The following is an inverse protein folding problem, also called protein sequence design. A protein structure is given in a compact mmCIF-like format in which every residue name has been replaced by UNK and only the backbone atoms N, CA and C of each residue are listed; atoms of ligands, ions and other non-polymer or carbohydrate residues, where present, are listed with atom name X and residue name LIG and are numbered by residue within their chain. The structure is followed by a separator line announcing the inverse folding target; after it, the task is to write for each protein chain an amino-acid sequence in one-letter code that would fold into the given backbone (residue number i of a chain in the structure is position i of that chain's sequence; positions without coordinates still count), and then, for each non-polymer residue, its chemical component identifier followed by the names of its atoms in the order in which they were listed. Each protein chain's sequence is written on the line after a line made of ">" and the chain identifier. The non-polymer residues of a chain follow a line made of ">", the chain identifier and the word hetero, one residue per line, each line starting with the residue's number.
data_IF_540975532012
#
_entry.id   IF_540975532012
#
_cell.length_a   1.000
_cell.length_b   1.000
_cell.length_c   1.000
_cell.angle_alpha   90.00
_cell.angle_beta   90.00
_cell.angle_gamma   90.00
#
_symmetry.space_group_name_H-M   'P 1'
#
loop_
_entity.id
_entity.type
_entity.pdbx_description
1 polymer ?
#
# COMPACT_ATOMS: atom_id res chain seq x y z
N UNK A 1 -0.06 12.78 10.66
CA UNK A 1 0.31 13.49 11.12
C UNK A 1 -0.02 14.96 12.01
N UNK A 2 0.73 14.90 12.95
CA UNK A 2 0.33 16.34 13.93
C UNK A 2 1.03 16.55 15.18
N UNK A 3 1.24 17.40 15.81
CA UNK A 3 2.15 18.13 16.70
C UNK A 3 0.97 18.78 17.72
N UNK A 4 0.41 18.51 19.08
CA UNK A 4 -0.27 19.17 20.02
C UNK A 4 0.48 19.35 20.97
N UNK A 5 0.49 20.44 21.19
CA UNK A 5 1.61 20.86 22.80
C UNK A 5 0.63 21.32 24.25
N UNK A 6 -0.99 21.45 23.59
CA UNK A 6 -2.11 22.18 24.63
C UNK A 6 -2.09 23.40 25.20
N UNK A 7 -1.03 24.47 24.48
CA UNK A 7 0.07 25.33 25.52
C UNK A 7 -1.47 26.67 24.83
N UNK A 8 -2.03 27.30 25.26
CA UNK A 8 -2.03 28.53 24.88
C UNK A 8 -1.52 29.75 25.59
N UNK A 9 -0.45 29.81 25.83
CA UNK A 9 0.67 30.78 25.72
C UNK A 9 1.70 30.57 25.24
N UNK A 10 1.82 31.70 24.70
CA UNK A 10 3.03 31.93 24.04
C UNK A 10 4.29 31.76 24.19
N UNK A 11 4.72 32.28 25.46
CA UNK A 11 5.67 32.66 26.45
C UNK A 11 6.30 31.53 27.32
N UNK A 12 5.50 30.38 27.20
CA UNK A 12 5.67 29.11 28.33
C UNK A 12 6.13 27.86 27.42
N UNK A 13 7.46 26.96 27.92
CA UNK A 13 7.23 26.09 27.09
C UNK A 13 5.94 25.06 27.76
N UNK A 14 6.01 24.13 26.73
CA UNK A 14 4.64 23.22 27.07
C UNK A 14 5.14 22.00 28.12
N UNK A 15 4.07 21.66 29.16
CA UNK A 15 4.41 20.75 29.82
C UNK A 15 4.74 19.57 28.99
N UNK A 16 4.25 18.96 28.30
CA UNK A 16 3.91 17.79 27.40
C UNK A 16 3.73 18.13 25.87
N UNK A 17 4.29 17.76 24.84
CA UNK A 17 4.05 17.54 23.55
C UNK A 17 3.31 16.01 23.03
N UNK A 18 2.30 16.08 22.56
CA UNK A 18 1.96 14.70 21.94
C UNK A 18 1.69 15.18 20.04
N UNK A 19 2.42 13.70 19.95
CA UNK A 19 2.75 13.86 18.08
C UNK A 19 2.49 12.40 17.57
N UNK A 20 1.43 12.84 16.26
CA UNK A 20 0.63 11.64 15.94
C UNK A 20 1.29 11.19 14.45
N UNK A 21 2.38 10.49 13.72
CA UNK A 21 2.45 10.45 12.69
C UNK A 21 2.58 8.93 12.02
N UNK A 22 2.47 8.29 10.94
CA UNK A 22 2.52 7.48 10.80
C UNK A 22 3.79 6.85 9.42
N UNK A 23 4.74 5.83 9.67
CA UNK A 23 5.56 5.25 8.56
C UNK A 23 5.00 4.59 7.57
N UNK A 24 5.30 4.74 6.10
CA UNK A 24 5.42 3.42 5.25
C UNK A 24 6.82 3.26 4.82
N UNK A 25 6.75 1.91 4.46
CA UNK A 25 8.13 1.04 4.37
C UNK A 25 8.16 0.15 3.58
N UNK A 26 9.04 0.15 2.85
CA UNK A 26 8.91 -1.25 2.14
C UNK A 26 9.72 -2.52 2.42
N UNK A 27 9.49 -3.60 1.64
CA UNK A 27 9.90 -4.86 2.47
C UNK A 27 11.77 -4.97 2.38
N UNK A 28 12.50 -4.48 2.66
CA UNK A 28 13.73 -4.16 3.05
C UNK A 28 13.82 -4.05 5.08
N UNK A 29 12.83 -3.60 5.05
CA UNK A 29 12.60 -2.93 6.37
C UNK A 29 10.81 -4.18 7.50
N UNK A 30 11.16 -4.06 8.71
CA UNK A 30 10.25 -4.40 9.14
C UNK A 30 9.49 -3.64 10.46
N UNK A 31 8.56 -3.73 10.72
CA UNK A 31 7.50 -3.15 11.66
C UNK A 31 8.40 -3.00 12.75
N UNK A 32 8.81 -3.82 13.45
CA UNK A 32 9.63 -4.34 14.93
C UNK A 32 11.17 -3.33 14.66
N UNK A 33 11.51 -3.35 13.49
CA UNK A 33 13.23 -3.27 13.44
C UNK A 33 12.85 -1.75 13.48
N UNK A 34 11.86 -0.90 12.84
CA UNK A 34 10.99 0.69 12.71
C UNK A 34 10.93 1.29 14.04
N UNK A 35 10.34 0.32 14.76
CA UNK A 35 9.90 0.58 16.60
C UNK A 35 11.23 0.60 17.00
N UNK A 36 11.48 -0.78 17.29
CA UNK A 36 13.12 -0.45 17.85
C UNK A 36 14.16 0.65 17.90
N UNK A 37 14.32 1.04 16.16
CA UNK A 37 14.91 2.37 15.88
C UNK A 37 14.58 3.73 16.42
N UNK A 38 13.28 3.86 16.49
CA UNK A 38 12.62 5.29 16.97
C UNK A 38 13.00 4.96 18.70
N UNK A 39 12.41 3.64 19.31
CA UNK A 39 12.77 3.61 20.98
C UNK A 39 14.39 4.33 21.38
N UNK A 40 15.14 3.74 20.33
CA UNK A 40 16.31 4.13 20.72
C UNK A 40 16.56 5.46 20.39
N UNK A 41 16.05 5.87 19.73
CA UNK A 41 16.11 7.57 19.01
C UNK A 41 15.49 8.17 20.45
N UNK A 42 14.57 7.77 20.84
CA UNK A 42 13.76 8.43 22.04
C UNK A 42 14.50 8.47 23.08
N UNK A 43 14.85 7.22 23.26
CA UNK A 43 16.09 6.90 24.40
C UNK A 43 17.13 7.99 24.59
N UNK A 44 18.16 8.47 23.73
CA UNK A 44 19.08 9.27 23.05
C UNK A 44 18.60 11.00 23.34
N UNK A 45 17.64 11.18 22.99
CA UNK A 45 17.26 12.31 22.80
C UNK A 45 17.27 12.93 25.12
N UNK A 46 17.03 11.50 25.41
CA UNK A 46 16.48 12.06 27.03
C UNK A 46 15.20 12.84 27.36
N UNK A 47 14.44 12.63 28.75
CA UNK A 47 13.39 12.91 28.99
C UNK A 47 12.45 11.92 28.95
N UNK A 48 11.45 11.90 29.78
CA UNK A 48 10.29 11.10 30.11
C UNK A 48 9.35 10.63 28.40
N UNK A 49 9.55 10.28 28.01
CA UNK A 49 8.64 10.11 26.63
C UNK A 49 7.65 8.57 26.75
N UNK A 50 6.46 8.49 26.17
CA UNK A 50 5.78 7.22 26.26
C UNK A 50 4.71 7.30 24.65
N UNK A 51 5.16 5.85 23.98
CA UNK A 51 4.62 5.79 22.39
C UNK A 51 3.29 4.59 22.59
N UNK A 52 2.58 5.16 21.40
CA UNK A 52 1.89 3.70 21.38
C UNK A 52 1.66 3.24 19.89
N UNK A 53 2.40 2.26 19.69
CA UNK A 53 2.82 2.08 18.49
C UNK A 53 1.59 1.16 17.68
N UNK A 54 0.93 1.34 16.31
CA UNK A 54 0.28 -0.14 15.87
C UNK A 54 0.42 -0.24 14.51
N UNK A 55 1.17 -1.37 14.22
CA UNK A 55 1.33 -2.10 12.13
C UNK A 55 0.05 -2.53 12.19
N UNK A 56 -0.36 -1.61 10.94
CA UNK A 56 -1.54 -2.33 10.16
C UNK A 56 -1.63 -3.75 9.60
N UNK A 57 -0.12 -3.56 8.88
CA UNK A 57 0.50 -4.44 8.28
C UNK A 57 1.82 -4.55 7.55
N UNK A 58 2.34 -5.53 7.61
CA UNK A 58 3.99 -5.54 6.77
C UNK A 58 3.60 -5.77 5.47
N UNK A 59 4.78 -5.05 4.56
CA UNK A 59 5.00 -4.77 3.16
C UNK A 59 4.88 -6.07 2.41
N UNK A 60 4.21 -6.07 1.40
CA UNK A 60 4.66 -7.32 0.26
C UNK A 60 5.18 -7.10 -1.10
N UNK A 61 5.41 -7.82 -1.63
CA UNK A 61 6.09 -7.53 -3.20
C UNK A 61 5.66 -9.06 -3.73
N UNK A 62 4.84 -8.79 -4.66
CA UNK A 62 4.46 -10.08 -5.50
C UNK A 62 5.44 -10.63 -6.52
N UNK A 63 6.42 -11.70 -5.70
CA UNK A 63 7.13 -12.13 -7.26
C UNK A 63 7.00 -12.12 -8.34
N UNK A 64 7.95 -11.38 -9.17
CA UNK A 64 7.47 -12.19 -10.82
C UNK A 64 7.18 -13.75 -10.68
N UNK A 65 6.71 -13.91 -11.63
CA UNK A 65 6.08 -15.62 -11.91
C UNK A 65 5.16 -15.50 -12.88
N UNK A 66 3.84 -17.12 -12.87
CA UNK A 66 3.08 -17.25 -13.61
C UNK A 66 2.23 -16.19 -13.57
N UNK A 67 1.55 -15.88 -12.26
CA UNK A 67 0.72 -14.99 -12.07
C UNK A 67 0.65 -13.86 -12.55
N UNK A 68 1.82 -13.41 -12.50
CA UNK A 68 2.17 -11.99 -13.04
C UNK A 68 2.22 -11.94 -14.60
N UNK A 69 2.09 -12.83 -14.73
CA UNK A 69 2.88 -12.82 -16.44
C UNK A 69 1.53 -13.57 -17.00
N UNK A 70 0.51 -14.09 -16.67
CA UNK A 70 -0.91 -14.27 -17.21
C UNK A 70 -1.78 -13.10 -16.43
N UNK A 71 -1.67 -12.28 -16.11
CA UNK A 71 -2.02 -11.13 -15.84
C UNK A 71 -1.51 -10.21 -17.28
N UNK A 72 -0.21 -10.16 -16.99
CA UNK A 72 0.00 -9.26 -18.35
C UNK A 72 -0.11 -8.95 -19.39
N UNK A 73 -0.32 -10.86 -19.84
CA UNK A 73 -0.89 -10.89 -21.11
C UNK A 73 -2.33 -10.95 -21.29
N UNK A 74 -2.86 -11.00 -20.28
CA UNK A 74 -4.01 -10.48 -20.18
C UNK A 74 -4.42 -9.09 -20.64
N UNK A 75 -3.75 -8.47 -19.74
CA UNK A 75 -4.14 -7.05 -19.89
C UNK A 75 -3.65 -6.45 -21.42
N UNK A 76 -2.39 -7.45 -21.96
CA UNK A 76 -2.38 -6.67 -23.66
C UNK A 76 -2.82 -7.51 -24.64
N UNK A 77 -3.53 -8.83 -24.05
CA UNK A 77 -4.46 -9.75 -25.46
C UNK A 77 -5.50 -8.07 -25.69
N UNK A 78 -6.41 -7.84 -24.52
CA UNK A 78 -7.09 -7.06 -24.11
C UNK A 78 -7.30 -5.22 -24.74
N UNK A 79 -6.11 -5.14 -24.64
CA UNK A 79 -5.81 -3.73 -24.48
C UNK A 79 -4.91 -3.16 -25.44
N UNK A 80 -3.89 -4.42 -25.76
CA UNK A 80 -2.89 -3.85 -27.02
C UNK A 80 -1.97 -3.17 -26.00
N UNK A 81 -1.62 -3.03 -25.01
CA UNK A 81 -0.30 -2.39 -24.24
C UNK A 81 -0.59 -3.15 -22.94
N UNK A 82 1.30 -3.32 -23.36
CA UNK A 82 2.03 -4.04 -22.10
C UNK A 82 2.08 -3.48 -21.01
N UNK A 83 1.72 -4.15 -19.93
CA UNK A 83 1.33 -3.34 -18.53
C UNK A 83 3.41 -3.63 -17.89
N UNK A 84 3.72 -2.69 -17.23
CA UNK A 84 4.41 -2.65 -16.43
C UNK A 84 4.21 -3.18 -14.73
N UNK A 85 5.29 -4.03 -14.50
CA UNK A 85 5.11 -4.44 -12.86
C UNK A 85 5.59 -3.28 -12.15
N UNK A 86 4.93 -2.90 -11.16
CA UNK A 86 5.29 -1.66 -10.33
C UNK A 86 4.71 -1.83 -8.90
N UNK A 87 5.57 -1.24 -7.63
CA UNK A 87 5.25 -1.44 -6.45
C UNK A 87 4.64 0.20 -6.15
N UNK A 88 4.74 1.01 -7.13
CA UNK A 88 3.93 2.55 -6.86
C UNK A 88 2.15 2.28 -6.41
N UNK A 89 1.74 1.61 -6.26
CA UNK A 89 0.45 1.71 -6.25
C UNK A 89 -0.04 1.71 -4.72
N UNK A 90 -1.47 2.11 -4.32
CA UNK A 90 -1.94 2.02 -2.91
C UNK A 90 -2.02 0.89 -2.17
N UNK A 91 -2.26 1.36 -0.67
CA UNK A 91 -2.48 0.06 -0.02
C UNK A 91 -3.75 -0.42 -0.29
N UNK A 92 -3.62 -1.99 -0.11
CA UNK A 92 -4.94 -2.99 -0.67
C UNK A 92 -5.18 -4.16 0.14
N UNK A 93 -6.10 -4.63 0.07
CA UNK A 93 -6.33 -5.75 1.16
C UNK A 93 -5.28 -7.02 0.51
N UNK A 94 -4.87 -7.05 -0.11
CA UNK A 94 -3.95 -7.82 -0.82
C UNK A 94 -2.58 -8.47 0.17
N UNK A 95 -2.24 -7.29 1.07
CA UNK A 95 -1.61 -7.39 1.78
C UNK A 95 -1.88 -8.43 3.22
N UNK A 96 -3.13 -8.81 3.08
CA UNK A 96 -3.27 -9.73 3.80
C UNK A 96 -3.64 -11.05 3.39
N UNK A 97 -3.92 -11.08 1.84
CA UNK A 97 -3.94 -12.04 1.59
C UNK A 97 -2.78 -12.53 0.95
N UNK A 98 -1.67 -12.22 0.21
CA UNK A 98 -0.57 -12.43 0.49
C UNK A 98 -0.18 -13.83 1.13
N UNK A 99 -0.40 -13.97 2.74
CA UNK A 99 -0.20 -15.03 3.66
C UNK A 99 -0.42 -16.21 3.10
N UNK A 100 -1.74 -16.20 2.67
CA UNK A 100 -2.14 -17.48 1.86
C UNK A 100 -2.19 -17.57 0.75
N UNK A 101 -1.90 -17.18 -0.12
CA UNK A 101 -2.39 -17.59 -1.91
C UNK A 101 -1.11 -15.91 -2.74
N UNK A 102 -0.46 -16.25 -3.06
CA UNK A 102 0.07 -15.50 -4.42
C UNK A 102 -1.17 -14.39 -5.11
N UNK A 103 -0.64 -13.14 -5.16
CA UNK A 103 -1.91 -12.09 -5.32
C UNK A 103 -1.00 -10.97 -6.40
N UNK A 104 -2.16 -10.92 -7.28
CA UNK A 104 -1.57 -9.45 -8.10
C UNK A 104 -2.74 -8.54 -8.06
N UNK A 105 -2.26 -7.34 -8.05
CA UNK A 105 -3.14 -6.70 -8.15
C UNK A 105 -3.25 -5.72 -9.79
N UNK A 106 -4.15 -5.54 -10.06
CA UNK A 106 -4.86 -4.73 -11.27
C UNK A 106 -6.05 -4.46 -11.43
N UNK A 107 -6.28 -2.69 -11.72
CA UNK A 107 -7.41 -1.81 -11.42
C UNK A 107 -7.88 -0.78 -12.11
N UNK A 108 -8.73 -0.13 -12.28
CA UNK A 108 -8.87 0.91 -12.63
C UNK A 108 -7.91 2.10 -12.68
N UNK A 109 -8.33 2.63 -13.73
CA UNK A 109 -7.04 4.10 -14.07
C UNK A 109 -7.42 5.01 -12.83
N UNK A 110 -6.80 5.35 -11.60
CA UNK A 110 -7.09 6.00 -10.98
C UNK A 110 -6.84 7.84 -11.02
N UNK A 111 -7.13 8.52 -11.90
CA UNK A 111 -6.70 9.78 -12.42
C UNK A 111 -7.40 10.59 -11.31
N UNK A 112 -8.72 10.46 -11.11
CA UNK A 112 -9.45 10.93 -9.60
C UNK A 112 -9.37 10.67 -8.83
N UNK A 113 -9.03 9.44 -8.11
CA UNK A 113 -8.77 9.17 -6.94
C UNK A 113 -8.20 10.02 -5.74
N UNK A 114 -9.43 9.78 -4.65
CA UNK A 114 -9.50 10.87 -3.53
C UNK A 114 -9.33 12.52 -4.22
N UNK A 115 -10.32 12.68 -4.89
CA UNK A 115 -10.70 13.86 -5.94
C UNK A 115 -11.71 14.16 -5.61
N UNK A 116 -12.38 15.25 -5.37
CA UNK A 116 -13.75 15.93 -5.09
C UNK A 116 -14.29 15.57 -6.92
N UNK A 117 -15.25 14.91 -7.13
CA UNK A 117 -15.80 14.26 -8.26
C UNK A 117 -14.61 13.12 -8.88
N UNK A 118 -14.39 12.42 -8.23
CA UNK A 118 -13.99 11.03 -8.20
C UNK A 118 -14.50 10.36 -9.45
N UNK A 119 -14.31 10.17 -10.29
CA UNK A 119 -15.19 9.24 -11.27
C UNK A 119 -14.08 8.30 -12.18
N UNK A 120 -14.95 7.37 -12.54
CA UNK A 120 -14.07 6.59 -13.64
C UNK A 120 -15.09 6.32 -15.50
N UNK A 121 -14.37 6.05 -16.42
CA UNK A 121 -14.73 6.08 -17.42
C UNK A 121 -15.65 4.38 -17.69
N UNK A 122 -16.95 4.40 -18.37
CA UNK A 122 -17.40 3.49 -18.40
C UNK A 122 -16.52 2.27 -19.01
N UNK A 123 -16.36 2.59 -20.15
CA UNK A 123 -14.99 1.71 -21.06
C UNK A 123 -14.19 0.87 -20.37
N UNK A 124 -13.28 2.08 -19.03
CA UNK A 124 -12.50 1.52 -18.56
C UNK A 124 -13.13 0.45 -17.59
N UNK A 125 -14.48 0.45 -17.05
CA UNK A 125 -15.04 -0.73 -16.63
C UNK A 125 -14.81 -1.68 -17.39
N UNK A 126 -15.44 -2.05 -18.44
CA UNK A 126 -15.68 -3.21 -19.42
C UNK A 126 -14.45 -3.51 -19.74
N UNK A 127 -13.32 -2.92 -20.37
CA UNK A 127 -11.98 -2.89 -20.28
C UNK A 127 -11.78 -4.20 -19.26
N UNK A 128 -11.44 -3.61 -17.96
CA UNK A 128 -10.93 -4.04 -16.67
C UNK A 128 -12.09 -5.66 -16.68
N UNK A 129 -13.33 -5.66 -16.78
CA UNK A 129 -13.92 -6.95 -17.03
C UNK A 129 -13.11 -8.28 -18.01
N UNK A 130 -13.04 -7.45 -18.83
CA UNK A 130 -12.40 -8.74 -19.86
C UNK A 130 -10.95 -9.15 -19.88
N UNK A 131 -10.16 -7.70 -19.37
CA UNK A 131 -8.83 -8.73 -18.95
C UNK A 131 -9.12 -9.60 -17.89
N UNK A 132 -9.69 -9.30 -16.87
CA UNK A 132 -10.19 -10.57 -15.57
C UNK A 132 -10.77 -11.79 -16.35
N UNK A 133 -11.58 -11.54 -17.08
CA UNK A 133 -12.04 -12.88 -17.93
C UNK A 133 -10.97 -13.91 -18.44
N UNK A 134 -10.41 -13.02 -19.09
CA UNK A 134 -8.94 -13.03 -19.92
C UNK A 134 -8.00 -13.98 -19.21
N UNK A 135 -7.82 -13.53 -18.42
CA UNK A 135 -6.66 -14.33 -17.06
C UNK A 135 -7.41 -15.28 -16.92
N UNK A 136 -8.48 -15.49 -16.14
CA UNK A 136 -9.24 -16.45 -15.88
C UNK A 136 -9.36 -17.89 -16.80
N UNK A 137 -9.63 -16.86 -18.13
CA UNK A 137 -9.90 -18.23 -19.32
C UNK A 137 -8.46 -18.90 -19.92
N UNK A 138 -7.04 -17.91 -19.57
CA UNK A 138 -5.79 -18.29 -19.72
C UNK A 138 -5.49 -19.27 -18.20
N UNK A 139 -5.76 -18.98 -17.38
CA UNK A 139 -5.36 -19.43 -16.47
C UNK A 139 -5.86 -21.39 -16.21
N UNK A 140 -7.19 -21.34 -16.11
CA UNK A 140 -7.89 -23.04 -16.37
C UNK A 140 -7.37 -23.17 -17.74
N UNK A 141 -7.19 -22.72 -18.93
CA UNK A 141 -6.68 -23.58 -19.96
C UNK A 141 -4.82 -24.12 -19.67
N UNK A 142 -4.07 -23.81 -18.98
CA UNK A 142 -2.67 -24.26 -18.78
C UNK A 142 -2.99 -24.76 -17.45
N UNK A 143 -3.71 -25.84 -16.83
CA UNK A 143 -4.15 -25.87 -15.66
C UNK A 143 -5.29 -26.75 -15.76
N UNK A 144 -5.11 -27.59 -17.20
CA UNK A 144 -6.01 -29.31 -17.72
C UNK A 144 -5.18 -29.69 -18.05
#
# INVERSE_FOLDING_TARGET
>A
TSIDTNNAAGNVTPAMVTAKFNIRFNTNHKSDDLIGWLEEHFEGVGGPWHATWRTSAEPFVTPVGTLTDLMQGAVEAVTGRKPVLSTSGGTSDARFITTICPVVEFGLVGKTMHQIDEHVHVVDIDQLAKVYHEMLVQFFKDGS
#
